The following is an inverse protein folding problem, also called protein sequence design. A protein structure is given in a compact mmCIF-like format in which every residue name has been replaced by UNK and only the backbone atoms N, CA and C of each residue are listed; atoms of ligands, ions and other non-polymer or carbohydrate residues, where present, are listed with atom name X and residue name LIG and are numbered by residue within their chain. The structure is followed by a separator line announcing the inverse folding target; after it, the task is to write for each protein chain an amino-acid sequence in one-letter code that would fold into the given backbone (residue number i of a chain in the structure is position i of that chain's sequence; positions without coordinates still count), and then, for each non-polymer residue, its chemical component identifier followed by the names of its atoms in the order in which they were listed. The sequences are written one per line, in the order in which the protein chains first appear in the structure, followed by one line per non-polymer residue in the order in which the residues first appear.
data_IF_377003326893
#
_entry.id   IF_377003326893
#
_cell.length_a   1.000
_cell.length_b   1.000
_cell.length_c   1.000
_cell.angle_alpha   90.00
_cell.angle_beta   90.00
_cell.angle_gamma   90.00
#
_symmetry.space_group_name_H-M   'P 1'
#
loop_
_entity.id
_entity.type
_entity.pdbx_description
1 polymer ?
#
# COMPACT_ATOMS: atom_id res chain seq x y z
N UNK A 1 -16.76 0.43 31.24
CA UNK A 1 -15.38 0.89 31.55
C UNK A 1 -15.92 2.19 30.39
N UNK A 2 -15.57 3.72 30.48
CA UNK A 2 -15.20 4.26 29.64
C UNK A 2 -13.99 4.87 29.50
N UNK A 3 -13.10 4.07 28.41
CA UNK A 3 -11.63 3.85 28.02
C UNK A 3 -11.36 5.35 27.94
N UNK A 4 -12.03 6.43 26.76
CA UNK A 4 -11.81 7.52 26.57
C UNK A 4 -11.61 8.38 27.82
N UNK A 5 -12.72 8.55 28.72
CA UNK A 5 -12.61 9.42 30.36
C UNK A 5 -11.18 8.90 30.68
N UNK A 6 -11.39 7.68 30.69
CA UNK A 6 -10.22 7.06 31.45
C UNK A 6 -8.57 7.71 30.56
N UNK A 7 -8.52 7.38 30.13
CA UNK A 7 -6.92 8.02 29.06
C UNK A 7 -6.48 9.26 29.11
N UNK A 8 -8.38 10.22 29.03
CA UNK A 8 -7.93 11.70 29.45
C UNK A 8 -7.79 12.37 30.82
N UNK A 9 -8.72 11.52 31.69
CA UNK A 9 -8.87 11.79 33.16
C UNK A 9 -7.33 11.58 33.85
N UNK A 10 -6.99 9.98 33.70
CA UNK A 10 -5.76 8.83 34.38
C UNK A 10 -4.42 9.34 33.86
N UNK A 11 -4.45 9.70 33.08
CA UNK A 11 -3.19 10.06 31.72
C UNK A 11 -2.44 8.88 32.08
N UNK A 12 -2.42 7.81 31.60
CA UNK A 12 -1.93 6.52 32.03
C UNK A 12 -0.87 6.44 31.33
N UNK A 13 0.89 5.62 32.36
CA UNK A 13 1.98 5.51 31.18
C UNK A 13 1.68 5.35 29.90
N UNK A 14 2.39 5.08 29.58
CA UNK A 14 3.04 3.84 28.11
C UNK A 14 2.86 2.70 28.50
N UNK A 15 3.63 1.98 29.21
CA UNK A 15 3.56 0.52 29.66
C UNK A 15 1.98 0.04 30.10
N UNK A 16 1.38 0.86 30.80
CA UNK A 16 -0.46 0.48 31.32
C UNK A 16 -1.12 0.74 29.80
N UNK A 17 -0.52 1.78 29.08
CA UNK A 17 -1.35 1.39 27.68
C UNK A 17 -1.02 0.58 26.41
N UNK A 18 0.31 0.12 26.93
CA UNK A 18 0.89 -0.99 25.83
C UNK A 18 0.51 -2.10 26.56
N UNK A 19 0.23 -2.72 28.07
CA UNK A 19 -0.72 -3.64 28.21
C UNK A 19 -1.88 -3.99 28.11
N UNK A 20 -2.50 -2.58 28.45
CA UNK A 20 -3.87 -2.45 27.62
C UNK A 20 -4.40 -2.81 26.47
N UNK A 21 -3.74 -2.47 25.15
CA UNK A 21 -3.87 -2.75 23.76
C UNK A 21 -3.41 -4.18 23.60
N UNK A 22 -2.05 -4.95 24.04
CA UNK A 22 -2.34 -6.66 23.92
C UNK A 22 -3.34 -6.83 24.74
N UNK A 23 -4.11 -6.67 25.92
CA UNK A 23 -5.47 -7.21 26.26
C UNK A 23 -6.47 -6.90 25.25
N UNK A 24 -6.53 -6.19 24.67
CA UNK A 24 -7.76 -5.78 23.87
C UNK A 24 -7.30 -6.63 22.44
N UNK A 25 -6.31 -6.64 21.73
CA UNK A 25 -5.63 -7.72 20.96
C UNK A 25 -6.07 -8.83 20.94
N UNK A 26 -5.23 -9.33 22.41
CA UNK A 26 -6.28 -10.74 22.46
C UNK A 26 -7.77 -11.21 22.82
N UNK A 27 -7.96 -9.94 23.05
CA UNK A 27 -9.64 -10.45 22.83
C UNK A 27 -10.46 -10.00 21.79
N UNK A 28 -9.82 -9.24 21.05
CA UNK A 28 -10.26 -9.11 19.13
C UNK A 28 -9.76 -10.73 19.16
N UNK A 29 -8.61 -11.58 19.18
CA UNK A 29 -8.14 -12.33 18.83
C UNK A 29 -9.21 -13.82 18.78
N UNK A 30 -9.67 -13.88 20.20
CA UNK A 30 -10.32 -14.35 20.64
C UNK A 30 -12.46 -14.46 20.40
N UNK A 31 -12.20 -13.28 19.82
CA UNK A 31 -13.09 -13.33 18.96
C UNK A 31 -13.39 -14.15 17.29
N UNK A 32 -12.15 -14.19 16.92
CA UNK A 32 -12.02 -14.53 15.96
C UNK A 32 -11.84 -13.93 14.49
N UNK A 33 -11.79 -14.67 13.22
CA UNK A 33 -12.22 -13.99 12.05
C UNK A 33 -13.24 -13.70 11.59
N UNK A 34 -14.43 -14.37 12.21
CA UNK A 34 -15.95 -14.12 12.47
C UNK A 34 -16.63 -14.37 13.43
N UNK A 35 -16.83 -13.47 14.28
CA UNK A 35 -17.08 -13.45 15.34
C UNK A 35 -18.73 -13.86 15.33
N UNK A 36 -18.85 -14.77 16.59
CA UNK A 36 -20.10 -15.51 16.51
C UNK A 36 -21.40 -14.25 17.38
N UNK A 37 -22.73 -14.66 17.35
CA UNK A 37 -23.77 -13.72 17.10
C UNK A 37 -23.73 -13.04 18.95
N UNK A 38 -23.43 -13.98 19.82
CA UNK A 38 -23.20 -13.96 21.68
C UNK A 38 -21.59 -13.42 21.86
N UNK A 39 -20.70 -12.91 20.93
CA UNK A 39 -19.66 -12.26 20.96
C UNK A 39 -19.53 -11.13 20.13
N UNK A 40 -20.49 -10.79 19.26
CA UNK A 40 -20.55 -9.37 18.18
C UNK A 40 -20.57 -8.07 19.06
N UNK A 41 -21.44 -7.90 20.40
CA UNK A 41 -21.51 -7.09 21.33
C UNK A 41 -20.12 -7.17 22.06
N UNK A 42 -19.46 -7.62 22.90
CA UNK A 42 -17.70 -7.78 22.70
C UNK A 42 -16.98 -7.27 22.22
N UNK A 43 -16.96 -8.00 21.11
CA UNK A 43 -16.18 -7.57 19.63
C UNK A 43 -16.17 -6.05 19.39
N UNK A 44 -16.99 -5.19 19.08
CA UNK A 44 -17.47 -4.26 18.90
C UNK A 44 -17.17 -3.10 19.73
N UNK A 45 -17.22 -3.73 21.08
CA UNK A 45 -16.51 -3.14 22.30
C UNK A 45 -15.34 -2.79 22.03
N UNK A 46 -14.12 -3.85 21.98
CA UNK A 46 -13.10 -3.93 21.61
C UNK A 46 -12.78 -3.22 20.69
N UNK A 47 -13.34 -3.46 19.48
CA UNK A 47 -13.01 -2.61 18.47
C UNK A 47 -13.07 -1.06 18.57
N UNK A 48 -14.06 -0.66 19.28
CA UNK A 48 -13.90 1.06 19.79
C UNK A 48 -12.42 1.06 21.04
N UNK A 49 -12.32 0.57 22.04
CA UNK A 49 -11.13 0.22 22.76
C UNK A 49 -10.06 0.49 21.94
N UNK A 50 -9.41 -0.51 20.83
CA UNK A 50 -8.75 -0.53 20.08
C UNK A 50 -8.59 1.02 19.24
N UNK A 51 -9.43 1.74 18.69
CA UNK A 51 -9.27 2.67 17.75
C UNK A 51 -8.70 3.63 18.85
N UNK A 52 -9.82 3.58 20.02
CA UNK A 52 -9.57 4.97 21.09
C UNK A 52 -8.16 5.14 21.57
N UNK A 53 -7.47 3.45 21.88
CA UNK A 53 -6.01 3.55 22.28
C UNK A 53 -5.39 3.94 21.32
N UNK A 54 -5.25 3.76 19.99
CA UNK A 54 -4.56 4.03 18.50
C UNK A 54 -4.61 5.34 18.31
N UNK A 55 -5.77 6.16 18.64
CA UNK A 55 -6.01 7.70 18.62
C UNK A 55 -5.15 8.61 19.36
N UNK A 56 -5.02 7.92 20.99
CA UNK A 56 -4.65 8.75 21.85
C UNK A 56 -3.16 8.67 22.21
N UNK A 57 -3.16 10.02 22.07
CA UNK A 57 -1.05 10.30 21.43
C UNK A 57 -0.88 9.95 20.29
N UNK A 58 -1.32 9.87 19.12
CA UNK A 58 -0.91 9.06 17.91
C UNK A 58 0.22 9.96 17.50
N UNK A 59 0.89 9.41 17.02
CA UNK A 59 1.25 7.98 16.85
C UNK A 59 1.91 6.75 17.90
N UNK A 60 1.86 7.08 19.25
CA UNK A 60 2.61 6.61 20.45
C UNK A 60 2.29 5.04 19.89
N UNK A 61 1.66 4.72 19.73
CA UNK A 61 1.28 3.38 19.49
C UNK A 61 0.61 2.49 18.09
N UNK A 62 1.36 3.29 17.51
CA UNK A 62 0.70 2.92 15.92
C UNK A 62 1.23 1.84 15.28
N UNK A 63 2.80 2.01 15.43
CA UNK A 63 3.89 0.84 15.00
C UNK A 63 3.05 -0.55 15.43
N UNK A 64 2.73 -0.66 17.19
CA UNK A 64 2.57 -1.57 18.10
C UNK A 64 1.37 -2.22 17.18
N UNK A 65 0.29 -1.80 16.94
CA UNK A 65 -1.36 -1.71 16.30
C UNK A 65 -0.59 -2.52 15.25
N UNK A 66 -0.24 -1.74 14.19
CA UNK A 66 -0.20 -2.12 12.89
C UNK A 66 0.75 -3.54 13.01
N UNK A 67 1.73 -3.88 14.18
CA UNK A 67 2.52 -5.07 14.01
C UNK A 67 1.20 -6.08 14.66
N UNK A 68 0.98 -5.78 15.81
CA UNK A 68 -0.17 -6.74 16.31
C UNK A 68 -1.18 -7.48 15.09
N UNK A 69 -1.90 -6.50 14.24
CA UNK A 69 -2.75 -6.46 13.07
C UNK A 69 -2.29 -7.43 12.39
N UNK A 70 -1.27 -7.22 11.83
CA UNK A 70 -0.30 -7.86 10.72
C UNK A 70 -0.31 -9.50 11.06
N UNK A 71 0.85 -9.28 12.07
CA UNK A 71 0.45 -10.46 12.94
C UNK A 71 -0.72 -11.97 12.92
N UNK A 72 -1.53 -11.23 13.53
CA UNK A 72 -2.86 -11.70 13.89
C UNK A 72 -3.53 -12.03 12.62
N UNK A 73 -3.40 -11.58 11.67
CA UNK A 73 -4.05 -11.40 10.26
C UNK A 73 -3.37 -12.69 9.39
N UNK A 74 -2.21 -12.82 9.61
CA UNK A 74 -0.92 -13.94 9.00
C UNK A 74 -1.73 -14.95 9.66
N UNK A 75 -2.36 -14.82 10.43
CA UNK A 75 -2.73 -16.66 11.10
C UNK A 75 -4.47 -16.70 11.27
N UNK A 76 -5.02 -15.20 10.12
CA UNK A 76 -6.21 -15.66 9.89
C UNK A 76 -6.94 -15.59 10.89
N UNK A 77 -6.73 -14.98 12.69
CA UNK A 77 -7.16 -14.96 13.94
C UNK A 77 -7.88 -13.32 14.04
N UNK A 78 -8.31 -12.50 13.00
CA UNK A 78 -8.65 -11.34 12.99
C UNK A 78 -10.08 -11.04 11.77
N UNK A 79 -11.32 -10.35 12.71
CA UNK A 79 -11.83 -10.35 11.47
C UNK A 79 -11.34 -8.93 10.90
N UNK A 80 -11.59 -9.06 9.23
CA UNK A 80 -11.24 -7.73 8.67
C UNK A 80 -11.86 -6.35 8.79
N UNK A 81 -12.81 -6.55 9.88
CA UNK A 81 -13.09 -5.25 10.32
C UNK A 81 -12.26 -4.48 11.15
N UNK A 82 -11.39 -5.49 12.72
CA UNK A 82 -10.80 -5.15 13.09
C UNK A 82 -9.62 -4.17 11.56
N UNK A 83 -9.69 -4.53 11.07
CA UNK A 83 -8.06 -3.46 9.76
C UNK A 83 -9.26 -2.36 9.46
N UNK A 84 -10.69 -2.33 8.92
CA UNK A 84 -11.70 -1.09 9.09
C UNK A 84 -11.96 0.03 10.41
N UNK A 85 -11.63 -0.55 11.25
CA UNK A 85 -11.64 0.76 12.27
C UNK A 85 -10.66 0.85 12.63
N UNK A 86 -9.41 0.23 12.18
CA UNK A 86 -8.10 0.87 12.51
C UNK A 86 -7.81 2.16 11.61
N UNK A 87 -7.89 1.71 10.46
CA UNK A 87 -7.88 2.69 9.35
C UNK A 87 -8.61 3.91 8.92
N UNK A 88 -9.78 3.71 9.48
CA UNK A 88 -10.84 4.68 9.96
C UNK A 88 -10.12 5.50 11.24
N UNK A 89 -9.74 5.12 12.31
CA UNK A 89 -9.12 5.18 13.54
C UNK A 89 -7.91 6.35 13.13
N UNK A 90 -7.15 6.27 11.99
CA UNK A 90 -5.87 7.05 11.69
C UNK A 90 -6.31 7.95 10.66
N UNK A 91 -7.35 7.96 9.73
CA UNK A 91 -8.32 8.79 8.83
C UNK A 91 -8.04 8.49 7.53
N UNK A 92 -7.41 7.27 6.89
CA UNK A 92 -7.68 6.12 6.10
C UNK A 92 -9.02 5.94 6.07
N UNK A 93 -9.71 6.49 5.15
CA UNK A 93 -11.06 5.82 4.45
C UNK A 93 -11.58 6.03 3.37
N UNK A 94 -11.54 5.01 2.50
CA UNK A 94 -12.59 5.38 1.06
C UNK A 94 -13.78 5.18 1.72
N UNK A 95 -14.41 6.06 1.31
CA UNK A 95 -16.12 5.81 1.34
C UNK A 95 -16.75 5.49 0.37
N UNK A 96 -16.85 4.39 0.61
CA UNK A 96 -17.78 2.84 -0.01
C UNK A 96 -19.12 3.64 -0.91
N UNK A 97 -18.25 3.86 -2.42
CA UNK A 97 -19.85 4.19 -3.00
C UNK A 97 -20.77 3.34 -3.07
N UNK A 98 -22.19 3.10 -2.56
CA UNK A 98 -23.07 2.34 -3.01
C UNK A 98 -22.91 2.35 -3.75
N UNK A 99 -23.48 1.08 -4.64
CA UNK A 99 -24.11 0.84 -5.79
C UNK A 99 -25.13 1.93 -5.92
N UNK A 100 -24.98 2.82 -7.29
CA UNK A 100 -26.13 3.36 -7.58
C UNK A 100 -27.51 2.75 -7.49
N UNK A 101 -28.10 3.44 -6.37
CA UNK A 101 -29.76 3.60 -6.17
C UNK A 101 -30.29 4.18 -4.63
N UNK A 102 -29.75 4.77 -4.02
CA UNK A 102 -30.41 5.56 -3.10
C UNK A 102 -29.73 7.00 -2.52
N UNK A 103 -30.50 8.06 -2.91
CA UNK A 103 -29.86 9.06 -2.68
C UNK A 103 -30.42 9.34 -0.94
N UNK A 104 -29.37 8.95 -0.33
CA UNK A 104 -29.35 9.34 0.92
C UNK A 104 -29.02 10.35 1.48
N UNK A 105 -29.58 11.55 1.69
CA UNK A 105 -29.56 12.70 2.56
C UNK A 105 -29.37 12.77 4.44
N UNK A 106 -28.75 11.31 4.32
CA UNK A 106 -28.05 11.33 5.87
C UNK A 106 -26.56 11.56 5.88
N UNK A 107 -26.72 12.36 7.09
CA UNK A 107 -25.11 12.72 7.32
C UNK A 107 -24.94 11.02 8.45
N UNK A 108 -24.26 10.45 8.10
CA UNK A 108 -23.83 9.13 8.96
C UNK A 108 -23.69 9.39 10.35
N UNK A 109 -24.56 9.37 11.21
CA UNK A 109 -24.22 9.33 12.78
C UNK A 109 -23.11 8.88 13.21
N UNK A 110 -22.42 8.22 12.39
CA UNK A 110 -20.76 7.70 12.61
C UNK A 110 -19.83 8.76 12.32
N UNK A 111 -20.05 9.64 11.50
CA UNK A 111 -18.96 11.61 11.60
C UNK A 111 -18.43 11.65 12.71
N UNK A 112 -17.64 11.28 13.09
CA UNK A 112 -17.06 11.55 15.13
C UNK A 112 -17.54 13.28 14.79
N UNK A 113 -17.83 14.17 15.38
CA UNK A 113 -17.53 15.38 15.45
C UNK A 113 -15.75 15.85 16.23
N UNK A 114 -14.70 16.56 15.28
CA UNK A 114 -13.50 17.09 15.53
C UNK A 114 -12.29 16.03 14.96
N UNK A 115 -12.33 15.65 13.52
CA UNK A 115 -11.50 15.22 12.79
C UNK A 115 -10.89 17.07 12.39
N UNK A 116 -10.24 17.75 13.11
CA UNK A 116 -9.87 19.10 12.96
C UNK A 116 -8.38 18.64 13.50
N UNK A 117 -8.19 17.91 14.33
CA UNK A 117 -6.28 17.52 14.09
C UNK A 117 -6.21 16.50 13.25
N UNK A 118 -5.52 17.02 12.11
CA UNK A 118 -4.80 15.76 10.92
C UNK A 118 -3.75 14.99 11.96
N UNK A 119 -4.04 13.60 12.36
CA UNK A 119 -4.05 12.39 12.46
C UNK A 119 -2.88 12.46 11.52
N UNK A 120 -1.77 12.52 11.28
CA UNK A 120 -1.04 12.35 10.45
C UNK A 120 0.58 12.05 10.56
N UNK A 121 1.06 10.72 10.00
CA UNK A 121 2.30 10.23 10.44
C UNK A 121 3.22 11.04 9.46
N UNK A 122 4.17 11.32 10.12
CA UNK A 122 5.96 12.12 9.80
C UNK A 122 5.91 11.10 8.22
N UNK A 123 7.04 12.18 7.41
CA UNK A 123 7.36 11.38 6.33
C UNK A 123 8.13 10.36 6.33
N UNK A 124 8.99 10.21 7.45
CA UNK A 124 10.06 9.35 7.83
C UNK A 124 9.00 7.60 8.06
N UNK A 125 7.65 8.46 9.06
CA UNK A 125 7.30 7.54 9.81
C UNK A 125 6.36 6.04 8.79
N UNK A 126 5.86 7.07 7.63
CA UNK A 126 5.55 6.68 6.18
C UNK A 126 6.51 5.81 5.84
N UNK A 127 7.88 6.53 5.31
CA UNK A 127 8.73 5.48 4.72
C UNK A 127 9.28 4.35 5.13
N UNK A 128 9.46 4.10 6.43
CA UNK A 128 9.65 3.09 7.85
C UNK A 128 8.43 2.38 7.57
N UNK A 129 6.80 2.71 7.59
CA UNK A 129 5.99 1.81 7.38
C UNK A 129 6.22 1.15 6.34
N UNK A 130 5.95 1.65 5.39
CA UNK A 130 6.16 0.74 3.66
C UNK A 130 7.45 -0.03 3.70
N UNK A 131 8.46 0.11 4.00
CA UNK A 131 9.83 -0.60 4.28
C UNK A 131 9.67 -1.63 5.04
N UNK A 132 8.72 -1.50 6.24
CA UNK A 132 8.57 -2.43 7.20
C UNK A 132 7.69 -3.68 6.78
N UNK A 133 6.47 -2.94 6.30
CA UNK A 133 5.46 -3.71 5.58
C UNK A 133 5.83 -4.93 4.43
N UNK A 134 6.71 -4.11 3.25
CA UNK A 134 7.13 -4.83 2.56
C UNK A 134 8.38 -6.08 3.24
N UNK A 135 9.04 -6.12 4.07
CA UNK A 135 10.19 -6.85 4.81
C UNK A 135 8.98 -8.31 5.21
N UNK A 136 7.87 -7.55 5.81
CA UNK A 136 6.82 -8.36 6.88
C UNK A 136 6.54 -9.28 5.40
N UNK A 137 5.80 -8.95 4.53
CA UNK A 137 5.50 -9.67 3.60
C UNK A 137 6.24 -10.58 2.74
N UNK A 138 7.74 -10.07 2.61
CA UNK A 138 8.85 -11.01 1.99
C UNK A 138 8.85 -11.80 3.20
N UNK A 139 9.21 -11.85 4.35
CA UNK A 139 9.45 -12.40 5.11
C UNK A 139 8.34 -13.98 5.26
N UNK A 140 7.27 -13.15 5.11
CA UNK A 140 6.16 -14.42 5.57
C UNK A 140 5.96 -14.72 4.52
N UNK A 141 6.01 -14.83 2.99
CA UNK A 141 6.14 -15.43 2.28
C UNK A 141 7.43 -16.56 2.09
N UNK A 142 8.26 -16.35 2.36
CA UNK A 142 9.52 -17.64 2.67
C UNK A 142 9.12 -17.98 3.99
N UNK A 143 8.23 -17.64 5.17
CA UNK A 143 8.30 -18.75 6.21
C UNK A 143 7.98 -20.22 6.17
N UNK A 144 6.74 -20.28 5.35
CA UNK A 144 6.29 -21.23 4.83
C UNK A 144 6.32 -21.73 3.65
N UNK A 145 6.13 -23.07 3.43
CA UNK A 145 6.60 -23.57 1.64
C UNK A 145 5.04 -23.74 1.18
N UNK A 146 3.91 -23.93 1.65
CA UNK A 146 2.72 -22.99 1.32
C UNK A 146 2.87 -21.52 0.33
N UNK A 147 3.08 -20.73 1.28
CA UNK A 147 2.90 -19.16 0.50
C UNK A 147 4.32 -19.39 -0.50
N UNK A 148 5.17 -20.08 -0.48
CA UNK A 148 5.80 -19.92 -1.44
C UNK A 148 5.65 -20.84 -2.63
N UNK A 149 4.60 -21.94 -2.44
CA UNK A 149 4.01 -22.32 -3.39
C UNK A 149 2.39 -21.97 -3.95
N UNK A 150 2.09 -21.19 -3.05
CA UNK A 150 0.39 -20.84 -3.36
C UNK A 150 0.23 -19.37 -3.62
N UNK A 151 1.60 -19.13 -3.09
CA UNK A 151 1.36 -17.42 -2.91
C UNK A 151 0.49 -16.80 -1.69
N UNK A 152 1.09 -15.74 -1.48
CA UNK A 152 0.24 -14.77 -0.43
C UNK A 152 -0.95 -14.13 -0.77
N UNK A 153 -1.58 -14.00 -1.80
CA UNK A 153 -2.49 -13.46 -1.79
C UNK A 153 -3.58 -14.37 -1.70
N UNK A 154 -3.78 -15.85 -1.67
CA UNK A 154 -4.73 -16.50 -1.80
C UNK A 154 -5.13 -16.30 -0.15
N UNK A 155 -4.01 -16.64 0.53
CA UNK A 155 -4.34 -17.08 2.15
C UNK A 155 -4.62 -15.50 2.75
N UNK A 156 -4.20 -14.10 2.33
CA UNK A 156 -4.79 -12.37 2.51
C UNK A 156 -6.24 -12.09 1.93
N UNK A 157 -6.35 -13.05 1.42
CA UNK A 157 -8.07 -12.42 0.12
C UNK A 157 -8.59 -11.44 0.89
N UNK A 158 -8.68 -11.94 2.16
CA UNK A 158 -9.76 -11.55 3.47
C UNK A 158 -9.64 -9.64 3.85
N UNK A 159 -8.04 -9.94 3.37
CA UNK A 159 -7.71 -8.21 4.06
C UNK A 159 -7.09 -7.48 2.93
N UNK A 160 -7.14 -8.09 2.22
CA UNK A 160 -6.01 -7.36 0.43
C UNK A 160 -7.10 -6.17 0.29
N UNK A 161 -8.15 -6.03 0.46
CA UNK A 161 -9.05 -4.78 0.31
C UNK A 161 -8.27 -3.41 1.18
N UNK A 162 -8.51 -3.95 2.38
CA UNK A 162 -8.27 -3.10 3.43
C UNK A 162 -6.39 -2.37 3.79
N UNK A 163 -5.77 -3.61 3.19
CA UNK A 163 -4.44 -3.52 2.72
C UNK A 163 -4.23 -2.82 1.75
N UNK A 164 -4.99 -3.08 0.57
CA UNK A 164 -4.61 -1.94 -0.31
C UNK A 164 -5.22 -0.19 -0.30
N UNK A 165 -6.06 -0.08 0.75
CA UNK A 165 -6.24 0.85 1.11
C UNK A 165 -5.51 1.69 2.13
N UNK A 166 -4.89 0.83 2.63
CA UNK A 166 -4.01 1.51 3.62
C UNK A 166 -2.41 2.07 3.02
N UNK A 167 -1.89 1.28 1.62
CA UNK A 167 -0.94 1.01 1.13
C UNK A 167 -1.07 2.12 0.34
N UNK A 168 -2.39 2.49 -0.70
CA UNK A 168 -2.74 4.11 -1.37
C UNK A 168 -2.46 5.04 -0.45
N UNK A 169 -2.67 5.23 0.87
CA UNK A 169 -2.67 6.15 1.86
C UNK A 169 -1.02 6.16 2.13
N UNK A 170 -0.17 5.56 2.23
CA UNK A 170 0.93 5.95 2.48
C UNK A 170 1.69 6.31 1.32
N UNK A 171 1.64 5.53 0.29
CA UNK A 171 2.40 5.79 -0.99
C UNK A 171 2.07 7.84 -1.29
N UNK A 172 0.79 7.85 -1.32
CA UNK A 172 -0.11 9.14 -1.78
C UNK A 172 0.24 10.20 -0.58
N UNK A 173 0.47 9.62 0.63
CA UNK A 173 1.11 10.59 1.73
C UNK A 173 2.58 11.20 1.49
N UNK A 174 3.35 9.36 1.30
CA UNK A 174 5.13 10.17 0.49
C UNK A 174 5.05 11.20 -0.82
N UNK A 175 4.35 10.54 -1.67
CA UNK A 175 3.96 11.71 -3.05
C UNK A 175 3.65 13.08 -2.44
N UNK A 176 2.59 13.51 -1.64
CA UNK A 176 2.36 14.71 -0.88
C UNK A 176 3.73 15.79 -0.39
N UNK A 177 4.60 14.91 0.83
CA UNK A 177 5.69 14.91 1.17
C UNK A 177 6.49 15.12 0.60
N UNK A 178 7.33 14.96 -0.55
CA UNK A 178 7.88 15.34 -1.37
C UNK A 178 7.57 16.13 -2.89
N UNK A 179 6.45 16.42 -3.12
CA UNK A 179 6.16 17.67 -3.27
C UNK A 179 6.13 18.74 -2.49
N UNK A 180 5.67 18.72 -1.36
CA UNK A 180 6.19 19.96 -0.78
C UNK A 180 7.12 20.33 -0.65
N UNK A 181 8.60 19.36 -0.28
CA UNK A 181 9.33 19.20 -0.16
C UNK A 181 10.24 20.40 -1.95
N UNK A 182 10.02 19.94 -2.64
CA UNK A 182 10.26 20.39 -4.10
C UNK A 182 9.68 22.00 -3.98
N UNK A 183 8.19 21.95 -3.77
CA UNK A 183 7.52 23.78 -3.69
C UNK A 183 8.84 24.48 -2.21
N UNK A 184 8.98 24.12 -1.19
CA UNK A 184 9.76 24.83 -0.24
C UNK A 184 11.21 25.23 -0.39
N UNK A 185 11.83 24.57 -1.56
CA UNK A 185 13.14 25.26 -1.82
C UNK A 185 12.77 26.63 -2.92
N UNK A 186 14.17 27.70 -1.97
CA UNK A 186 14.00 28.79 -2.75
C UNK A 186 14.68 28.81 -3.84
N UNK A 187 13.80 29.53 -5.02
CA UNK A 187 14.71 29.48 -6.45
C UNK A 187 15.69 30.22 -6.09
N UNK A 188 17.28 29.71 -5.76
CA UNK A 188 18.45 30.64 -6.22
C UNK A 188 19.51 29.86 -4.94
N UNK A 189 18.68 28.56 -4.13
CA UNK A 189 20.01 27.92 -3.47
C UNK A 189 21.42 27.47 -4.49
N UNK A 190 22.23 27.79 -4.15
CA UNK A 190 23.33 26.72 -5.32
C UNK A 190 23.77 25.35 -4.82
N UNK A 191 22.48 24.78 -4.47
CA UNK A 191 22.01 23.38 -4.08
C UNK A 191 21.46 22.85 -6.06
N UNK A 192 21.82 23.79 -7.10
CA UNK A 192 21.47 23.36 -8.30
C UNK A 192 22.37 22.65 -8.53
N UNK A 193 23.69 22.06 -8.20
CA UNK A 193 24.65 21.25 -8.65
C UNK A 193 24.32 19.43 -7.88
N UNK A 194 22.83 19.13 -8.13
CA UNK A 194 22.85 18.06 -8.32
C UNK A 194 21.47 17.60 -8.31
N UNK A 195 20.93 16.74 -9.57
CA UNK A 195 19.58 15.85 -10.31
C UNK A 195 19.36 14.92 -9.52
N UNK A 196 20.30 14.64 -8.10
CA UNK A 196 20.22 13.57 -7.06
C UNK A 196 19.48 14.09 -6.13
N UNK A 197 19.29 15.16 -5.69
CA UNK A 197 17.57 15.27 -4.64
C UNK A 197 16.23 15.01 -5.22
N UNK A 198 15.99 15.64 -6.14
CA UNK A 198 14.62 14.92 -7.17
C UNK A 198 14.31 13.93 -7.69
N UNK A 199 15.48 13.53 -8.08
CA UNK A 199 16.06 11.92 -8.83
C UNK A 199 15.89 10.69 -7.51
N UNK A 200 16.15 11.55 -6.59
CA UNK A 200 16.04 10.44 -5.19
C UNK A 200 14.67 10.73 -4.79
N UNK A 201 14.13 11.62 -4.29
CA UNK A 201 12.80 11.52 -3.63
C UNK A 201 11.78 11.09 -4.94
N UNK A 202 12.04 11.10 -5.81
CA UNK A 202 10.97 10.26 -6.98
C UNK A 202 11.48 8.52 -6.98
N UNK A 203 12.73 8.30 -6.85
CA UNK A 203 13.80 7.17 -6.73
C UNK A 203 13.02 6.63 -5.33
N UNK A 204 12.83 7.04 -4.11
CA UNK A 204 12.20 6.57 -3.03
C UNK A 204 11.11 6.05 -3.35
N UNK A 205 9.90 6.90 -3.93
CA UNK A 205 8.50 7.11 -3.63
C UNK A 205 8.29 5.89 -4.33
N UNK A 206 8.79 5.93 -6.17
CA UNK A 206 8.85 5.05 -6.67
C UNK A 206 9.79 3.24 -6.35
N UNK A 207 10.19 3.47 -5.27
CA UNK A 207 11.00 2.46 -4.53
C UNK A 207 10.09 2.10 -3.75
N UNK A 208 9.41 3.25 -3.26
CA UNK A 208 8.47 2.36 -2.18
C UNK A 208 6.78 1.92 -2.44
N UNK A 209 6.65 2.08 -3.81
CA UNK A 209 5.60 1.52 -4.58
C UNK A 209 6.14 0.43 -5.16
N UNK A 210 6.94 0.51 -6.29
CA UNK A 210 7.74 -1.02 -6.37
C UNK A 210 8.02 -1.88 -5.56
N UNK A 211 8.81 -1.53 -4.31
CA UNK A 211 8.47 -2.78 -2.76
C UNK A 211 7.66 -3.16 -2.71
N UNK A 212 6.31 -2.70 -2.82
CA UNK A 212 5.16 -3.67 -2.83
C UNK A 212 4.93 -4.30 -4.01
N UNK A 213 5.46 -4.59 -5.12
CA UNK A 213 5.06 -5.29 -6.36
C UNK A 213 6.55 -6.63 -6.60
N UNK A 214 7.85 -5.99 -6.30
CA UNK A 214 8.94 -6.55 -6.74
C UNK A 214 9.20 -7.40 -5.61
N UNK A 215 9.82 -7.23 -4.25
CA UNK A 215 10.21 -7.96 -3.45
C UNK A 215 10.02 -9.87 -3.61
N UNK A 216 8.95 -9.77 -4.70
CA UNK A 216 8.62 -11.34 -5.21
C UNK A 216 9.93 -11.67 -6.06
N UNK A 217 11.36 -12.00 -5.51
CA UNK A 217 12.37 -11.91 -5.92
C UNK A 217 11.89 -13.54 -6.41
N UNK A 218 12.12 -13.51 -7.86
CA UNK A 218 11.86 -14.99 -8.13
C UNK A 218 13.46 -16.10 -7.67
N UNK A 219 13.01 -16.81 -6.77
CA UNK A 219 13.93 -18.04 -7.01
C UNK A 219 13.15 -18.78 -7.85
N UNK A 220 13.94 -19.61 -8.27
CA UNK A 220 13.37 -20.14 -10.10
C UNK A 220 12.23 -20.91 -10.12
N UNK A 221 11.55 -21.25 -9.63
CA UNK A 221 10.15 -21.80 -8.88
C UNK A 221 8.99 -21.06 -8.44
N UNK A 222 9.18 -19.70 -8.01
CA UNK A 222 7.41 -19.29 -7.50
C UNK A 222 7.32 -17.87 -7.90
N UNK A 223 6.24 -18.19 -8.37
CA UNK A 223 5.23 -17.07 -9.32
C UNK A 223 4.68 -16.25 -8.34
N UNK A 224 4.73 -14.52 -8.17
CA UNK A 224 3.99 -13.98 -7.33
C UNK A 224 2.83 -14.13 -6.68
N UNK A 225 1.79 -14.45 -7.32
CA UNK A 225 0.24 -15.06 -7.01
C UNK A 225 0.03 -16.22 -8.36
N UNK A 226 -0.86 -16.78 -8.04
CA UNK A 226 -1.76 -18.32 -8.42
C UNK A 226 -2.51 -17.49 -9.65
N UNK A 227 -3.08 -17.56 -10.77
CA UNK A 227 -3.68 -17.72 -11.93
C UNK A 227 -5.57 -17.30 -11.19
N UNK A 228 -5.86 -18.38 -9.51
CA UNK A 228 -7.07 -17.73 -9.54
C UNK A 228 -7.27 -16.37 -8.96
N UNK A 229 -5.92 -16.14 -7.81
CA UNK A 229 -5.71 -14.81 -7.05
C UNK A 229 -5.73 -13.60 -8.15
N UNK A 230 -5.46 -14.01 -10.13
CA UNK A 230 -5.66 -12.71 -10.43
C UNK A 230 -6.82 -11.32 -10.42
N UNK A 231 -7.93 -11.71 -9.96
CA UNK A 231 -8.45 -10.65 -9.36
C UNK A 231 -8.07 -9.31 -8.64
N UNK A 232 -7.62 -10.51 -7.10
CA UNK A 232 -6.85 -9.29 -6.18
C UNK A 232 -5.42 -8.76 -6.45
N UNK A 233 -4.81 -9.70 -7.49
CA UNK A 233 -3.57 -9.33 -7.65
C UNK A 233 -3.67 -7.65 -9.13
N UNK A 234 -4.43 -7.61 -9.74
CA UNK A 234 -5.11 -6.68 -10.42
C UNK A 234 -5.26 -5.86 -9.33
N UNK A 235 -6.12 -6.13 -8.87
CA UNK A 235 -5.85 -4.40 -7.58
C UNK A 235 -4.96 -3.69 -6.86
N UNK A 236 -3.90 -4.46 -6.71
CA UNK A 236 -2.62 -4.24 -6.27
C UNK A 236 -1.83 -3.88 -6.90
N UNK A 237 -1.97 -4.15 -8.99
CA UNK A 237 -1.45 -3.73 -9.81
C UNK A 237 -1.70 -2.40 -10.35
N UNK A 238 -3.27 -1.99 -10.41
CA UNK A 238 -4.07 -0.93 -10.49
C UNK A 238 -3.07 -0.38 -9.57
N UNK A 239 -3.68 -0.16 -7.89
CA UNK A 239 -3.18 0.59 -6.77
C UNK A 239 -1.58 1.03 -7.67
N UNK A 240 -0.54 0.31 -8.16
CA UNK A 240 0.49 0.56 -8.36
C UNK A 240 0.36 1.60 -9.42
N UNK A 241 -0.34 1.45 -10.67
CA UNK A 241 -0.35 2.54 -11.58
C UNK A 241 -0.72 3.37 -11.15
N UNK A 242 -2.27 3.47 -10.41
CA UNK A 242 -2.65 5.03 -9.94
C UNK A 242 -1.49 5.38 -8.91
N UNK A 243 -0.47 4.93 -8.50
CA UNK A 243 0.38 5.95 -7.92
C UNK A 243 1.41 6.22 -8.67
N UNK A 244 1.90 6.08 -9.69
CA UNK A 244 2.69 6.19 -10.86
C UNK A 244 2.53 7.38 -11.73
N UNK A 245 0.73 7.44 -12.03
CA UNK A 245 -0.11 8.37 -12.14
C UNK A 245 0.28 9.26 -11.84
N UNK A 246 -0.38 9.45 -10.21
CA UNK A 246 -0.45 10.39 -9.54
C UNK A 246 1.14 11.41 -9.60
N UNK A 247 1.98 10.31 -9.44
CA UNK A 247 3.42 10.96 -9.20
C UNK A 247 3.41 11.33 -10.56
N UNK A 248 3.40 10.81 -11.80
CA UNK A 248 3.60 11.74 -13.24
C UNK A 248 2.36 13.28 -12.56
N UNK A 249 2.01 13.08 -12.49
CA UNK A 249 0.84 14.41 -12.79
C UNK A 249 1.30 15.38 -12.25
N UNK A 250 1.86 14.96 -10.54
CA UNK A 250 2.08 15.93 -9.60
C UNK A 250 3.64 16.54 -9.62
N UNK A 251 4.24 16.14 -10.69
CA UNK A 251 5.78 16.05 -10.91
C UNK A 251 6.20 16.45 -12.44
N UNK A 252 4.93 16.24 -13.00
CA UNK A 252 5.35 17.04 -14.70
C UNK A 252 5.84 18.04 -14.81
N UNK A 253 5.25 19.00 -14.28
CA UNK A 253 5.42 20.75 -14.62
C UNK A 253 6.95 21.17 -13.89
N UNK A 254 7.65 19.89 -12.77
CA UNK A 254 8.76 20.80 -11.97
C UNK A 254 9.86 19.49 -13.05
N UNK A 255 9.52 19.00 -14.04
CA UNK A 255 10.64 18.33 -14.72
C UNK A 255 11.40 19.08 -15.90
N UNK A 256 12.73 19.09 -15.43
CA UNK A 256 13.79 20.03 -16.64
C UNK A 256 13.71 19.42 -17.60
N UNK A 257 14.21 20.01 -19.12
CA UNK A 257 14.57 18.94 -20.38
C UNK A 257 15.50 17.97 -20.40
N UNK A 258 15.39 16.80 -20.71
CA UNK A 258 16.19 15.43 -20.38
C UNK A 258 16.08 14.87 -19.11
N UNK A 259 14.95 15.54 -18.12
CA UNK A 259 15.24 14.52 -16.64
C UNK A 259 14.25 13.28 -17.13
N UNK A 260 14.62 11.91 -16.39
CA UNK A 260 13.44 11.37 -16.17
C UNK A 260 12.78 11.39 -15.45
N UNK A 261 11.02 10.99 -16.01
CA UNK A 261 9.85 11.02 -15.28
C UNK A 261 9.45 10.04 -14.87
N UNK A 262 8.17 9.68 -13.83
CA UNK A 262 7.66 8.86 -13.60
C UNK A 262 7.85 7.71 -14.46
N UNK A 263 6.84 7.92 -15.29
CA UNK A 263 6.94 7.15 -16.39
C UNK A 263 7.97 6.09 -17.34
N UNK A 264 9.29 6.95 -17.20
CA UNK A 264 10.65 6.29 -17.63
C UNK A 264 11.15 5.49 -16.54
N UNK A 265 10.77 5.96 -15.38
CA UNK A 265 11.34 4.91 -14.11
C UNK A 265 10.63 4.07 -14.18
N UNK A 266 9.45 3.88 -14.06
CA UNK A 266 8.47 2.57 -14.35
C UNK A 266 8.40 1.53 -15.37
N UNK A 267 8.95 2.25 -17.06
CA UNK A 267 9.20 1.07 -17.98
C UNK A 267 10.33 0.26 -17.51
N UNK A 268 11.61 1.76 -17.02
CA UNK A 268 12.33 0.63 -17.03
C UNK A 268 12.49 -0.66 -16.02
N UNK A 269 11.36 -0.38 -14.52
CA UNK A 269 11.66 -1.00 -13.92
C UNK A 269 10.73 -2.53 -14.04
N UNK A 270 9.93 -2.21 -15.15
CA UNK A 270 8.75 -3.18 -15.63
C UNK A 270 9.99 -3.87 -16.48
N UNK A 271 10.77 -3.37 -17.38
CA UNK A 271 11.51 -4.46 -18.05
C UNK A 271 12.72 -5.07 -17.15
N UNK A 272 13.24 -4.31 -15.89
CA UNK A 272 14.64 -5.29 -15.24
C UNK A 272 14.24 -6.25 -14.22
N UNK A 273 12.66 -6.02 -13.86
CA UNK A 273 12.06 -6.70 -13.02
C UNK A 273 10.32 -7.59 -13.09
N UNK A 274 9.96 -7.39 -14.34
CA UNK A 274 8.71 -7.75 -14.44
C UNK A 274 8.54 -9.07 -15.27
N UNK A 275 10.04 -9.06 -15.95
CA UNK A 275 9.67 -9.42 -17.71
C UNK A 275 10.66 -10.97 -17.48
N UNK A 276 10.76 -11.37 -16.68
CA UNK A 276 11.87 -12.34 -16.63
C UNK A 276 11.16 -13.80 -17.27
N UNK A 277 12.05 -14.32 -18.03
CA UNK A 277 12.22 -15.77 -18.60
C UNK A 277 10.78 -16.36 -18.36
N UNK A 278 10.09 -17.01 -19.20
CA UNK A 278 8.65 -18.30 -19.24
C UNK A 278 7.99 -17.36 -18.13
N UNK A 279 7.68 -15.49 -17.91
CA UNK A 279 6.93 -15.53 -17.38
C UNK A 279 5.53 -16.23 -17.96
N UNK A 280 4.42 -16.33 -16.83
CA UNK A 280 3.10 -16.67 -17.64
C UNK A 280 1.99 -15.73 -17.73
N UNK A 281 1.36 -15.79 -18.56
CA UNK A 281 0.05 -14.96 -19.16
C UNK A 281 -0.48 -14.11 -18.47
N UNK A 282 -1.14 -15.20 -17.58
CA UNK A 282 -1.98 -14.02 -16.53
C UNK A 282 -1.35 -13.54 -15.47
N UNK A 283 -0.04 -13.23 -15.70
CA UNK A 283 0.86 -12.04 -14.71
C UNK A 283 0.74 -10.89 -15.79
N UNK A 284 1.73 -11.40 -16.92
CA UNK A 284 1.65 -10.50 -17.87
C UNK A 284 0.47 -9.61 -18.49
N UNK A 285 -0.60 -10.50 -18.50
CA UNK A 285 -2.16 -9.69 -18.63
C UNK A 285 -2.57 -8.74 -17.60
N UNK A 286 -2.08 -8.98 -16.32
CA UNK A 286 -2.85 -7.94 -15.11
C UNK A 286 -1.86 -6.89 -15.29
N UNK A 287 -0.47 -7.05 -15.51
CA UNK A 287 0.27 -5.49 -15.60
C UNK A 287 0.11 -4.91 -16.77
N UNK A 288 -0.32 -5.29 -18.11
CA UNK A 288 -0.40 -5.10 -19.46
C UNK A 288 -1.58 -4.60 -19.22
N UNK A 289 -3.17 -4.55 -18.83
CA UNK A 289 -4.16 -4.40 -18.72
C UNK A 289 -4.25 -2.80 -17.79
N UNK A 290 -3.15 -2.85 -16.50
CA UNK A 290 -3.45 -1.83 -15.84
C UNK A 290 -2.57 -0.83 -16.66
N UNK A 291 -1.04 -0.87 -17.11
CA UNK A 291 -0.46 -0.13 -17.16
C UNK A 291 -0.76 0.68 -18.64
N UNK A 292 -1.05 0.00 -19.80
CA UNK A 292 -1.74 0.61 -20.82
C UNK A 292 -2.62 1.99 -20.65
N UNK A 293 -3.32 2.02 -19.11
CA UNK A 293 -3.83 3.35 -19.31
C UNK A 293 -2.97 4.15 -19.00
N UNK A 294 -1.55 4.40 -18.78
CA UNK A 294 -0.60 5.32 -18.17
C UNK A 294 -0.48 6.40 -19.58
N UNK A 295 -0.01 7.21 -19.24
CA UNK A 295 -0.07 8.81 -20.62
C UNK A 295 0.93 8.22 -21.45
N UNK A 296 1.31 7.15 -22.09
CA UNK A 296 2.77 7.26 -22.25
C UNK A 296 2.69 8.00 -23.78
N UNK A 297 2.24 8.63 -23.54
CA UNK A 297 2.54 9.73 -24.81
C UNK A 297 3.33 10.66 -24.26
N UNK A 298 2.55 11.13 -23.02
CA UNK A 298 3.99 12.21 -21.91
C UNK A 298 5.62 11.61 -21.89
N UNK A 299 5.63 10.40 -22.51
CA UNK A 299 6.83 9.80 -21.96
C UNK A 299 8.29 9.75 -23.23
N UNK A 300 9.19 10.66 -23.08
CA UNK A 300 10.19 10.50 -24.17
C UNK A 300 11.51 9.20 -24.02
N UNK A 301 11.39 8.37 -24.24
CA UNK A 301 12.59 7.43 -24.35
C UNK A 301 13.36 7.55 -24.83
N UNK A 302 14.81 7.46 -24.06
CA UNK A 302 15.68 7.39 -24.51
C UNK A 302 16.36 6.26 -24.67
N UNK A 303 17.92 5.95 -25.59
CA UNK A 303 18.34 5.02 -26.25
C UNK A 303 18.58 3.75 -25.08
N UNK A 304 18.63 3.84 -23.49
CA UNK A 304 18.66 2.76 -22.61
C UNK A 304 17.42 2.37 -22.53
N UNK A 305 16.38 3.13 -22.20
CA UNK A 305 15.15 2.46 -22.40
C UNK A 305 14.70 1.80 -23.54
N UNK A 306 14.88 2.50 -24.74
CA UNK A 306 14.48 1.15 -25.63
C UNK A 306 15.49 -0.03 -25.70
N UNK A 307 16.39 0.01 -25.70
CA UNK A 307 17.67 -1.10 -25.64
C UNK A 307 16.63 -2.44 -24.49
N UNK A 308 16.41 -1.39 -23.19
CA UNK A 308 15.20 -2.49 -22.56
C UNK A 308 14.71 -2.93 -23.02
N UNK A 309 13.74 -2.70 -23.29
CA UNK A 309 12.12 -2.22 -23.87
C UNK A 309 12.48 -3.68 -24.51
N UNK A 310 13.34 -3.40 -26.12
CA UNK A 310 13.58 -4.11 -26.98
C UNK A 310 14.10 -5.47 -26.57
N UNK A 311 14.91 -5.62 -25.08
CA UNK A 311 14.86 -7.15 -24.98
C UNK A 311 14.10 -8.13 -24.34
N UNK A 312 13.19 -6.97 -24.04
CA UNK A 312 11.97 -7.94 -23.25
C UNK A 312 11.25 -7.97 -24.63
N UNK A 313 10.65 -7.17 -25.63
CA UNK A 313 10.01 -7.56 -26.91
C UNK A 313 10.84 -8.77 -27.82
N UNK A 314 11.71 -9.36 -27.50
CA UNK A 314 12.45 -9.95 -28.82
C UNK A 314 12.22 -11.44 -27.61
N UNK A 315 11.98 -11.09 -26.15
CA UNK A 315 12.10 -12.74 -25.48
C UNK A 315 10.37 -12.96 -25.15
N UNK A 316 9.67 -11.82 -25.23
CA UNK A 316 7.93 -11.92 -25.82
C UNK A 316 7.60 -12.89 -27.30
N UNK A 317 8.13 -12.31 -28.36
CA UNK A 317 8.53 -12.63 -29.54
C UNK A 317 8.73 -14.00 -29.78
N UNK A 318 9.50 -14.75 -28.68
CA UNK A 318 9.83 -16.20 -28.83
C UNK A 318 8.52 -17.19 -27.96
N UNK A 319 7.93 -16.28 -27.22
CA UNK A 319 6.44 -16.71 -26.73
C UNK A 319 5.24 -16.78 -27.36
N UNK A 320 5.30 -16.00 -28.17
CA UNK A 320 4.03 -15.50 -28.73
C UNK A 320 4.18 -15.13 -30.44
N UNK A 321 4.19 -16.45 -31.04
CA UNK A 321 4.21 -16.75 -32.07
C UNK A 321 2.43 -16.86 -32.82
N UNK A 322 1.12 -15.92 -31.45
CA UNK A 322 0.13 -15.76 -31.89
C UNK A 322 -0.61 -14.77 -30.96
N UNK A 323 -0.97 -13.74 -31.97
CA UNK A 323 -1.37 -12.58 -31.03
C UNK A 323 -0.48 -11.24 -30.92
N UNK A 324 -0.27 -10.49 -32.34
CA UNK A 324 0.05 -9.40 -32.90
C UNK A 324 -0.84 -8.11 -32.24
N UNK A 325 -0.20 -7.61 -31.41
CA UNK A 325 -1.32 -6.25 -31.13
C UNK A 325 -0.12 -5.45 -30.37
N UNK A 326 1.05 -5.77 -30.08
CA UNK A 326 2.45 -4.59 -29.52
C UNK A 326 3.30 -4.14 -30.53
N UNK A 327 2.72 -3.56 -31.16
CA UNK A 327 3.43 -3.26 -32.60
C UNK A 327 2.91 -1.60 -32.69
#
# INVERSE_FOLDING_TARGET
FDLNHWLNSAKPSMSERSKLLESVHLALTLCGLEPEEELLMPFNIFCKHWSSILRYQFPDHYSDCLRLLMQSSSEQLLSPECWRTSLKAIGCYSPRVPPNNVKSDNKDPLMFPNCSNKTMLSAEQVLETIKWLSDFFYKLRLSKSDFQSFGLLSKWSLYMSEVKIFLEYLVKSLIDYEVLSIKLEPMGSHTVQTGSSDVGSRRRSLAAAAILAERIRNTQRCYPWLENDTPTAMGMVQLFSDCILTLHQKFQDHLLPGQRGALWLHLMHYCESCTAPMSPEYILFAYHTEYIKLPWKDMYPDQMLMEEFFKVSQQARFHLQQNSKWF
#
